data_IF_325035130856
#
_entry.id   IF_325035130856
#
_cell.length_a   1.000
_cell.length_b   1.000
_cell.length_c   1.000
_cell.angle_alpha   90.00
_cell.angle_beta   90.00
_cell.angle_gamma   90.00
#
_symmetry.space_group_name_H-M   'P 1'
#
loop_
_entity.id
_entity.type
_entity.pdbx_description
1 polymer ?
#
# COMPACT_ATOMS: atom_id res chain seq x y z
N UNK A 1 -12.92 -16.15 -11.04
CA UNK A 1 -12.14 -15.71 -9.82
C UNK A 1 -10.68 -15.52 -9.89
N UNK A 2 -10.74 -15.36 -11.32
CA UNK A 2 -9.50 -15.05 -11.69
C UNK A 2 -9.26 -13.53 -12.52
N UNK A 3 -10.11 -12.66 -12.37
CA UNK A 3 -10.23 -10.91 -12.99
C UNK A 3 -9.52 -9.78 -11.99
N UNK A 4 -9.10 -10.55 -11.06
CA UNK A 4 -8.67 -9.51 -9.93
C UNK A 4 -6.83 -9.57 -9.90
N UNK A 5 -6.48 -10.41 -10.73
CA UNK A 5 -4.32 -10.33 -10.97
C UNK A 5 -3.92 -9.59 -12.17
N UNK A 6 -4.91 -8.93 -13.23
CA UNK A 6 -4.19 -8.31 -14.59
C UNK A 6 -4.40 -7.02 -14.61
N UNK A 7 -5.13 -6.14 -13.37
CA UNK A 7 -5.23 -4.84 -13.36
C UNK A 7 -4.20 -4.13 -12.71
N UNK A 8 -3.25 -4.61 -12.66
CA UNK A 8 -1.77 -3.96 -11.50
C UNK A 8 -0.60 -3.10 -12.92
N UNK A 9 -1.09 -3.54 -14.06
CA UNK A 9 -0.23 -2.52 -15.40
C UNK A 9 -0.57 -1.83 -16.21
N UNK A 10 -2.41 -1.62 -16.43
CA UNK A 10 -2.82 -0.39 -17.18
C UNK A 10 -3.12 0.78 -16.33
N UNK A 11 -1.95 1.21 -16.24
CA UNK A 11 -1.88 3.00 -16.44
C UNK A 11 -0.62 3.11 -16.86
N UNK A 12 -0.42 3.11 -18.37
CA UNK A 12 0.39 3.57 -19.39
C UNK A 12 0.21 4.68 -20.09
N UNK A 13 -0.54 5.66 -19.46
CA UNK A 13 0.19 7.02 -19.42
C UNK A 13 0.84 7.77 -18.39
N UNK A 14 2.17 8.79 -19.23
CA UNK A 14 3.20 9.10 -18.80
C UNK A 14 2.40 9.93 -17.81
N UNK A 15 2.06 10.33 -16.33
CA UNK A 15 1.63 10.49 -15.27
C UNK A 15 3.00 10.74 -14.26
N UNK A 16 3.06 12.31 -14.20
CA UNK A 16 3.42 12.68 -13.32
C UNK A 16 4.02 11.67 -11.99
N UNK A 17 5.45 11.45 -11.39
CA UNK A 17 5.43 10.36 -10.41
C UNK A 17 4.94 11.07 -9.34
N UNK A 18 4.83 12.11 -9.01
CA UNK A 18 3.69 12.79 -7.67
C UNK A 18 2.36 12.54 -7.15
N UNK A 19 1.85 12.14 -9.28
CA UNK A 19 0.25 12.38 -9.32
C UNK A 19 -0.10 10.52 -9.33
N UNK A 20 0.94 10.09 -9.63
CA UNK A 20 0.79 8.23 -9.41
C UNK A 20 1.48 7.76 -8.19
N UNK A 21 2.01 8.35 -7.49
CA UNK A 21 1.80 8.78 -5.59
C UNK A 21 0.51 8.52 -5.54
N UNK A 22 -0.64 9.62 -5.64
CA UNK A 22 -1.68 9.93 -4.81
C UNK A 22 -2.75 8.76 -5.81
N UNK A 23 -2.79 8.53 -6.43
CA UNK A 23 -3.36 7.28 -7.16
C UNK A 23 -3.08 6.35 -6.68
N UNK A 24 -1.81 5.42 -6.62
CA UNK A 24 -1.35 4.42 -5.60
C UNK A 24 -2.02 4.72 -4.33
N UNK A 25 -1.61 5.49 -3.14
CA UNK A 25 -1.85 5.50 -1.90
C UNK A 25 -4.17 5.81 -1.91
N UNK A 26 -4.22 6.66 -2.63
CA UNK A 26 -6.01 6.28 -3.02
C UNK A 26 -6.06 4.93 -3.32
N UNK A 27 -5.84 3.87 -3.98
CA UNK A 27 -5.65 2.47 -4.33
C UNK A 27 -5.78 1.77 -3.26
N UNK A 28 -4.66 2.05 -2.12
CA UNK A 28 -4.69 1.19 -1.26
C UNK A 28 -5.67 1.72 -0.07
N UNK A 29 -5.77 2.91 0.30
CA UNK A 29 -6.93 2.85 1.31
C UNK A 29 -8.26 2.63 1.15
N UNK A 30 -8.46 2.65 -0.17
CA UNK A 30 -9.88 1.94 -0.75
C UNK A 30 -10.09 -0.09 -0.74
N UNK A 31 -9.11 -0.34 -1.13
CA UNK A 31 -8.90 -1.47 -0.47
C UNK A 31 -8.85 -2.50 0.75
N UNK A 32 -8.30 -1.22 1.59
CA UNK A 32 -8.77 -1.30 3.05
C UNK A 32 -9.57 -1.13 3.35
N UNK A 33 -10.66 0.05 3.05
CA UNK A 33 -11.47 -0.04 3.63
C UNK A 33 -12.77 -1.15 3.17
N UNK A 34 -12.46 -1.88 2.11
CA UNK A 34 -13.17 -2.93 1.63
C UNK A 34 -12.76 -4.42 2.13
N UNK A 35 -12.05 -4.17 3.29
CA UNK A 35 -11.00 -5.54 3.99
C UNK A 35 -9.96 -6.35 3.29
N UNK A 36 -9.96 -5.75 1.93
CA UNK A 36 -8.75 -6.59 1.03
C UNK A 36 -7.47 -6.61 1.51
N UNK A 37 -7.05 -7.17 2.30
CA UNK A 37 -5.86 -6.70 2.97
C UNK A 37 -4.68 -8.10 2.32
N UNK A 38 -4.89 -8.72 1.05
CA UNK A 38 -3.95 -9.35 -0.11
C UNK A 38 -2.40 -7.97 -0.35
N UNK A 39 -2.84 -7.02 -0.50
CA UNK A 39 -1.61 -6.17 -0.81
C UNK A 39 -0.45 -6.07 0.01
N UNK A 40 -1.08 -6.06 1.30
CA UNK A 40 -0.25 -5.79 2.69
C UNK A 40 0.62 -7.04 3.05
N UNK A 41 2.10 -6.86 3.70
CA UNK A 41 3.12 -7.23 3.63
C UNK A 41 2.71 -8.66 4.82
N UNK A 42 3.19 -9.79 4.11
CA UNK A 42 2.69 -10.91 5.38
C UNK A 42 3.41 -11.00 6.98
N UNK A 43 2.60 -10.64 7.52
CA UNK A 43 2.72 -10.51 9.13
C UNK A 43 3.19 -8.97 9.06
N UNK A 44 3.19 -8.48 8.43
CA UNK A 44 2.25 -6.86 8.90
C UNK A 44 1.62 -6.56 9.81
N UNK A 45 0.54 -7.35 9.87
CA UNK A 45 -0.90 -7.30 10.90
C UNK A 45 -0.56 -7.62 12.27
N UNK A 46 0.72 -8.30 12.49
CA UNK A 46 0.90 -8.68 13.66
C UNK A 46 2.06 -8.18 14.54
N UNK A 47 2.64 -6.71 13.82
CA UNK A 47 2.89 -5.83 14.35
C UNK A 47 2.35 -5.17 15.91
N UNK A 48 2.97 -4.49 16.63
CA UNK A 48 2.46 -4.00 17.71
C UNK A 48 2.02 -2.44 17.08
N UNK A 49 0.73 -2.12 17.69
CA UNK A 49 -0.06 -0.67 17.24
C UNK A 49 1.32 0.34 17.43
N UNK A 50 2.02 0.12 18.69
CA UNK A 50 3.31 1.43 18.89
C UNK A 50 4.07 1.30 17.84
N UNK A 51 4.13 0.44 17.29
CA UNK A 51 5.23 0.19 16.31
C UNK A 51 4.90 0.87 14.53
N UNK A 52 3.45 1.33 14.26
CA UNK A 52 2.77 1.35 13.20
C UNK A 52 2.85 3.06 13.29
N UNK A 53 2.61 3.50 14.88
CA UNK A 53 2.79 4.64 14.86
C UNK A 53 4.35 5.62 14.76
N UNK A 54 4.98 4.89 15.42
CA UNK A 54 6.36 5.62 15.33
C UNK A 54 6.99 5.34 13.40
N UNK A 55 6.24 4.19 13.33
CA UNK A 55 6.73 4.15 11.73
C UNK A 55 6.03 5.50 10.90
N UNK A 56 4.63 5.50 10.71
CA UNK A 56 3.90 6.50 10.67
C UNK A 56 4.66 8.19 10.60
N UNK A 57 5.36 8.31 12.07
CA UNK A 57 5.32 9.28 11.94
C UNK A 57 6.81 9.25 11.68
N UNK A 58 7.85 8.43 11.34
CA UNK A 58 9.34 8.57 10.37
C UNK A 58 9.42 7.92 8.86
N UNK A 59 7.82 8.10 8.39
CA UNK A 59 7.36 8.39 6.73
C UNK A 59 7.67 9.55 6.26
N UNK A 60 7.54 10.66 6.83
CA UNK A 60 7.64 12.10 5.66
C UNK A 60 8.90 12.07 5.48
N UNK A 61 10.11 11.73 7.34
CA UNK A 61 11.34 12.04 7.05
C UNK A 61 12.00 10.97 5.85
N UNK A 62 11.58 9.58 6.14
CA UNK A 62 12.33 8.82 5.07
C UNK A 62 11.99 8.83 3.45
N UNK A 63 10.73 9.41 3.56
CA UNK A 63 10.10 10.15 2.15
C UNK A 63 10.94 11.46 1.66
N UNK A 64 11.86 12.26 2.48
CA UNK A 64 12.42 13.53 2.12
C UNK A 64 13.83 13.39 1.73
N UNK A 65 14.31 11.98 2.54
CA UNK A 65 15.44 11.50 2.56
C UNK A 65 15.85 11.10 1.38
N UNK A 66 14.52 9.99 0.85
CA UNK A 66 14.53 8.83 -0.43
C UNK A 66 14.76 9.79 -1.49
N UNK A 67 13.90 11.00 -1.88
CA UNK A 67 13.82 11.85 -2.74
C UNK A 67 15.39 12.31 -2.76
N UNK A 68 16.05 12.85 -1.71
CA UNK A 68 17.20 13.53 -1.96
C UNK A 68 18.15 12.74 -2.53
N UNK A 69 18.27 11.87 -1.98
CA UNK A 69 19.74 10.36 -2.37
C UNK A 69 18.91 9.66 -3.37
N UNK A 70 17.44 9.69 -3.60
CA UNK A 70 17.35 9.16 -5.13
C UNK A 70 17.79 9.60 -6.13
N UNK A 71 17.69 11.15 -6.29
CA UNK A 71 18.04 11.93 -7.36
C UNK A 71 19.66 11.95 -7.54
N UNK A 72 20.92 11.77 -6.13
CA UNK A 72 22.06 11.72 -6.39
C UNK A 72 22.25 10.43 -7.30
N UNK A 73 21.64 9.23 -6.52
CA UNK A 73 22.04 8.34 -6.85
C UNK A 73 21.29 7.88 -8.54
N UNK A 74 20.17 8.68 -8.88
CA UNK A 74 20.22 8.49 -10.53
C UNK A 74 21.49 9.51 -10.68
N UNK A 75 21.39 10.32 -10.69
CA UNK A 75 22.59 11.20 -11.05
C UNK A 75 23.95 10.45 -11.36
N UNK A 76 24.77 9.93 -10.03
CA UNK A 76 25.71 9.15 -10.22
C UNK A 76 25.38 7.92 -10.97
N UNK A 77 24.41 6.96 -11.14
CA UNK A 77 24.30 5.72 -11.72
C UNK A 77 24.15 5.98 -13.09
N UNK A 78 23.06 6.74 -13.26
CA UNK A 78 22.82 6.58 -14.81
C UNK A 78 22.95 7.96 -15.38
N UNK A 79 23.47 8.92 -15.04
CA UNK A 79 24.03 10.24 -15.95
C UNK A 79 25.69 10.21 -16.10
N UNK A 80 26.38 9.81 -15.04
CA UNK A 80 27.74 9.78 -14.75
C UNK A 80 27.96 8.58 -16.17
N UNK A 81 27.58 7.12 -16.15
CA UNK A 81 27.68 6.16 -17.01
C UNK A 81 27.94 6.59 -18.43
N UNK A 82 26.34 7.64 -18.64
CA UNK A 82 26.34 7.90 -20.02
C UNK A 82 26.83 8.60 -20.27
N UNK A 83 27.38 9.93 -19.53
CA UNK A 83 27.87 10.55 -20.38
C UNK A 83 29.45 10.48 -20.11
N UNK A 84 30.27 9.48 -19.85
CA UNK A 84 31.23 9.06 -19.98
C UNK A 84 31.20 8.03 -21.71
N UNK A 85 30.01 7.14 -21.31
CA UNK A 85 29.81 6.54 -22.88
C UNK A 85 29.92 7.16 -24.14
N UNK A 86 28.90 8.30 -23.73
CA UNK A 86 28.94 9.41 -24.98
C UNK A 86 30.63 9.97 -25.78
N UNK A 87 31.28 10.28 -24.39
CA UNK A 87 32.50 11.03 -24.30
C UNK A 87 33.43 9.81 -25.16
N UNK A 88 33.35 8.51 -24.75
CA UNK A 88 34.16 7.54 -25.28
C UNK A 88 33.86 7.10 -26.60
N UNK A 89 32.47 6.64 -26.92
CA UNK A 89 31.80 6.69 -28.69
C UNK A 89 32.49 8.46 -29.60
N UNK A 90 32.55 9.03 -28.64
CA UNK A 90 33.32 10.33 -29.06
C UNK A 90 34.53 10.76 -29.77
N UNK A 91 35.32 10.42 -29.10
CA UNK A 91 36.38 9.63 -29.01
C UNK A 91 37.12 8.97 -30.11
N UNK A 92 36.28 7.71 -29.78
CA UNK A 92 36.03 6.51 -30.97
C UNK A 92 36.37 6.76 -32.54
N UNK A 93 35.01 7.41 -32.48
CA UNK A 93 34.74 8.15 -33.79
C UNK A 93 35.84 9.00 -34.23
N UNK A 94 36.00 9.94 -33.95
CA UNK A 94 37.11 10.53 -34.41
C UNK A 94 38.46 10.24 -34.69
N UNK A 95 38.99 8.92 -33.77
CA UNK A 95 40.77 8.04 -34.14
C UNK A 95 40.07 7.12 -35.05
N UNK A 96 39.02 6.52 -35.84
CA UNK A 96 39.06 5.64 -36.08
C UNK A 96 37.63 5.58 -37.59
N UNK A 97 38.23 6.12 -38.79
CA UNK A 97 37.50 5.99 -39.99
C UNK A 97 37.31 4.50 -40.28
N UNK A 98 36.25 3.54 -40.23
CA UNK A 98 35.63 2.07 -40.60
C UNK A 98 36.20 0.59 -40.04
N UNK A 99 37.29 0.66 -39.87
CA UNK A 99 37.73 -0.90 -39.71
C UNK A 99 37.08 -1.00 -38.26
N UNK A 100 37.07 -0.33 -37.29
CA UNK A 100 36.72 -1.24 -35.63
C UNK A 100 34.91 -0.86 -35.74
N UNK A 101 34.20 -0.45 -36.70
CA UNK A 101 32.79 -0.95 -36.50
C UNK A 101 32.68 -2.65 -36.72
N UNK A 102 33.54 -3.24 -37.98
CA UNK A 102 33.18 -4.43 -38.19
C UNK A 102 33.28 -5.87 -36.86
N UNK A 103 34.34 -5.43 -36.02
CA UNK A 103 34.72 -6.01 -35.11
C UNK A 103 33.24 -6.30 -34.03
N UNK A 104 33.12 -4.87 -33.86
CA UNK A 104 31.73 -4.34 -33.14
C UNK A 104 30.46 -5.53 -33.13
N UNK A 105 30.50 -5.28 -34.97
CA UNK A 105 29.36 -6.38 -35.23
C UNK A 105 28.92 -7.70 -34.71
N UNK A 106 30.58 -8.15 -34.63
CA UNK A 106 30.71 -9.32 -33.95
C UNK A 106 30.31 -10.10 -32.78
N UNK A 107 30.27 -9.33 -31.85
CA UNK A 107 29.72 -9.23 -30.45
C UNK A 107 28.65 -9.26 -30.49
N UNK A 108 27.64 -8.53 -31.31
CA UNK A 108 26.01 -8.27 -31.61
C UNK A 108 25.48 -9.12 -32.21
N UNK A 109 26.49 -10.25 -33.42
CA UNK A 109 25.65 -11.39 -33.85
C UNK A 109 24.77 -13.01 -32.96
N UNK A 110 26.38 -12.47 -32.05
CA UNK A 110 25.86 -13.45 -31.08
C UNK A 110 24.62 -13.67 -30.28
N UNK A 111 24.05 -12.38 -29.34
CA UNK A 111 23.06 -12.45 -28.83
C UNK A 111 21.49 -12.55 -29.61
N UNK A 112 22.07 -12.13 -31.33
CA UNK A 112 20.64 -11.98 -32.29
C UNK A 112 20.60 -13.61 -32.55
N UNK A 113 21.91 -14.11 -32.59
CA UNK A 113 21.81 -15.65 -33.26
C UNK A 113 21.44 -16.74 -31.90
N UNK A 114 21.23 -16.07 -31.40
CA UNK A 114 20.90 -17.36 -30.07
C UNK A 114 19.13 -16.76 -29.36
N UNK A 115 18.81 -15.33 -29.89
CA UNK A 115 17.17 -15.22 -29.78
C UNK A 115 16.53 -15.72 -31.21
N UNK A 116 17.33 -15.84 -32.56
CA UNK A 116 16.50 -16.29 -33.25
C UNK A 116 16.55 -17.70 -33.20
N UNK A 117 17.70 -18.85 -32.56
CA UNK A 117 17.61 -20.29 -31.88
C UNK A 117 16.15 -20.49 -31.34
N UNK A 118 16.40 -19.63 -30.28
CA UNK A 118 15.01 -19.78 -29.59
C UNK A 118 14.00 -19.68 -29.49
N UNK A 119 13.38 -18.38 -30.63
CA UNK A 119 11.95 -18.88 -31.64
C UNK A 119 12.21 -19.77 -32.48
N UNK A 120 13.04 -20.06 -33.38
CA UNK A 120 12.80 -21.39 -33.82
C UNK A 120 12.65 -22.56 -32.78
N UNK A 121 12.95 -22.69 -31.45
CA UNK A 121 12.76 -23.55 -30.40
C UNK A 121 11.47 -23.74 -29.94
N UNK A 122 10.86 -23.06 -29.76
CA UNK A 122 9.33 -22.03 -30.16
C UNK A 122 8.23 -22.91 -30.60
N UNK A 123 8.84 -22.50 -31.91
CA UNK A 123 8.41 -23.42 -33.36
C UNK A 123 8.30 -24.55 -33.71
N UNK A 124 9.73 -25.03 -33.28
CA UNK A 124 9.36 -26.82 -33.24
C UNK A 124 8.68 -27.33 -32.08
N UNK A 125 8.59 -27.11 -30.99
CA UNK A 125 8.03 -27.76 -29.63
C UNK A 125 6.58 -27.56 -29.97
N UNK A 126 6.22 -25.93 -30.23
CA UNK A 126 4.87 -26.05 -30.76
C UNK A 126 4.15 -26.49 -31.92
N UNK A 127 5.20 -26.96 -32.99
CA UNK A 127 4.17 -28.00 -33.76
C UNK A 127 4.55 -28.89 -34.05
N UNK A 128 5.85 -29.60 -33.72
CA UNK A 128 5.81 -31.19 -33.19
C UNK A 128 5.85 -32.00 -32.61
N UNK A 129 5.86 -31.33 -31.18
CA UNK A 129 6.28 -31.97 -30.09
C UNK A 129 4.56 -31.98 -29.00
N UNK A 130 3.87 -30.47 -28.98
CA UNK A 130 2.39 -30.56 -28.35
C UNK A 130 1.78 -31.29 -29.02
N UNK A 131 0.98 -32.19 -28.31
CA UNK A 131 -0.62 -32.66 -28.60
C UNK A 131 -1.18 -31.42 -29.59
N UNK A 132 -1.74 -32.18 -30.56
CA UNK A 132 -3.21 -31.33 -31.42
C UNK A 132 -4.18 -31.30 -30.45
N UNK A 133 -5.26 -30.21 -30.87
CA UNK A 133 -6.14 -29.38 -29.93
C UNK A 133 -7.30 -30.70 -29.71
N UNK A 134 -7.72 -30.70 -28.95
CA UNK A 134 -8.85 -31.94 -28.41
C UNK A 134 -10.18 -31.33 -28.68
N UNK A 135 -10.25 -29.76 -28.81
CA UNK A 135 -11.74 -29.27 -29.49
C UNK A 135 -11.16 -28.20 -30.24
N UNK A 136 -11.70 -27.90 -31.27
CA UNK A 136 -11.59 -27.00 -32.28
C UNK A 136 -12.02 -25.82 -32.01
N UNK A 137 -12.83 -25.55 -30.32
CA UNK A 137 -12.79 -24.39 -30.36
C UNK A 137 -11.90 -23.77 -29.51
N UNK A 138 -10.40 -24.53 -29.27
CA UNK A 138 -10.02 -24.06 -27.95
C UNK A 138 -8.75 -23.19 -28.41
N UNK A 139 -8.80 -21.93 -28.50
CA UNK A 139 -7.94 -20.85 -28.32
C UNK A 139 -6.26 -21.73 -28.58
N UNK A 140 -6.02 -22.27 -27.39
CA UNK A 140 -4.53 -22.76 -27.45
C UNK A 140 -4.65 -24.20 -27.88
N UNK A 141 -3.51 -24.49 -28.16
CA UNK A 141 -2.90 -26.03 -27.73
C UNK A 141 -2.86 -26.57 -26.64
N UNK A 142 -3.44 -28.01 -25.71
CA UNK A 142 -3.10 -28.49 -24.77
C UNK A 142 -1.63 -28.57 -24.27
N UNK A 143 -1.03 -28.29 -23.24
CA UNK A 143 -0.15 -28.85 -22.14
C UNK A 143 0.73 -30.16 -22.31
N UNK A 144 0.25 -31.07 -23.17
CA UNK A 144 0.43 -32.68 -22.88
C UNK A 144 1.27 -32.27 -24.20
N UNK A 145 1.97 -33.83 -24.04
CA UNK A 145 2.93 -33.90 -24.91
C UNK A 145 2.97 -35.05 -26.28
N UNK A 146 2.82 -35.50 -26.96
CA UNK A 146 2.73 -36.61 -27.42
C UNK A 146 3.80 -37.44 -27.24
N UNK A 147 5.04 -37.45 -27.92
CA UNK A 147 6.56 -37.97 -27.93
C UNK A 147 6.80 -37.86 -26.81
N UNK A 148 7.17 -38.39 -25.43
CA UNK A 148 7.58 -37.80 -24.17
C UNK A 148 9.36 -38.57 -24.44
N UNK A 149 9.28 -39.37 -25.33
CA UNK A 149 10.57 -39.52 -25.59
C UNK A 149 11.65 -39.02 -26.51
N UNK A 150 10.69 -38.18 -27.70
CA UNK A 150 11.53 -37.50 -28.78
C UNK A 150 11.79 -36.30 -27.82
N UNK A 151 10.58 -35.50 -26.84
CA UNK A 151 10.89 -34.49 -25.81
C UNK A 151 12.39 -34.57 -25.52
N UNK A 152 12.53 -35.61 -24.55
CA UNK A 152 13.68 -36.24 -23.97
C UNK A 152 15.65 -35.96 -24.61
N UNK A 153 14.80 -36.37 -25.75
CA UNK A 153 15.98 -36.11 -26.71
C UNK A 153 16.32 -34.77 -26.85
N UNK A 154 15.35 -34.32 -27.46
CA UNK A 154 15.43 -32.73 -27.95
C UNK A 154 15.74 -31.58 -26.97
N UNK A 155 15.64 -31.91 -25.50
CA UNK A 155 16.47 -31.68 -24.44
C UNK A 155 17.83 -32.24 -24.45
N UNK A 156 18.07 -32.90 -24.37
CA UNK A 156 19.60 -33.17 -24.42
C UNK A 156 20.35 -32.89 -25.67
N UNK A 157 19.72 -32.35 -26.74
CA UNK A 157 19.99 -32.13 -27.69
C UNK A 157 20.85 -30.43 -27.57
N UNK A 158 19.55 -29.83 -27.16
CA UNK A 158 19.35 -28.33 -27.35
C UNK A 158 20.10 -27.83 -25.93
N UNK A 159 20.65 -28.79 -24.71
CA UNK A 159 21.71 -28.18 -23.37
C UNK A 159 22.26 -27.31 -23.97
N UNK A 160 23.18 -27.03 -24.72
CA UNK A 160 24.34 -26.09 -24.92
C UNK A 160 23.67 -25.26 -25.37
N UNK A 161 22.75 -24.95 -26.30
CA UNK A 161 21.88 -23.85 -26.39
C UNK A 161 21.67 -23.04 -25.56
N UNK A 162 20.80 -24.41 -24.76
CA UNK A 162 20.09 -23.28 -23.72
C UNK A 162 20.91 -23.11 -22.69
N UNK A 163 22.25 -23.42 -22.11
CA UNK A 163 23.03 -22.96 -21.11
C UNK A 163 23.59 -21.28 -21.64
N UNK A 164 23.57 -21.03 -23.05
CA UNK A 164 24.14 -19.97 -23.78
C UNK A 164 22.82 -18.71 -23.46
N UNK A 165 21.83 -19.48 -24.10
CA UNK A 165 20.22 -18.81 -23.89
C UNK A 165 20.22 -18.45 -22.37
N UNK A 166 20.39 -19.04 -21.40
CA UNK A 166 20.79 -18.86 -19.87
C UNK A 166 21.53 -18.36 -19.27
N UNK A 167 22.42 -18.08 -19.89
CA UNK A 167 23.48 -16.84 -19.56
C UNK A 167 23.17 -15.74 -20.15
N UNK A 168 22.32 -15.38 -21.50
CA UNK A 168 21.63 -14.23 -21.68
C UNK A 168 20.66 -13.73 -20.40
N UNK A 169 19.36 -14.60 -20.19
CA UNK A 169 18.14 -14.43 -19.23
C UNK A 169 18.74 -14.11 -17.73
N UNK A 170 20.20 -14.59 -17.69
CA UNK A 170 20.53 -14.22 -16.05
C UNK A 170 21.04 -13.04 -16.55
N UNK A 171 22.01 -12.31 -17.35
CA UNK A 171 22.53 -11.00 -17.40
C UNK A 171 21.61 -10.06 -17.18
N UNK A 172 20.33 -10.48 -18.44
CA UNK A 172 19.17 -9.92 -18.92
C UNK A 172 18.96 -9.39 -17.07
N UNK A 173 18.50 -10.32 -16.23
CA UNK A 173 17.72 -10.39 -15.00
C UNK A 173 18.74 -9.58 -13.85
N UNK A 174 19.65 -9.66 -13.72
CA UNK A 174 20.78 -8.62 -13.22
C UNK A 174 20.89 -7.19 -13.45
N UNK A 175 20.79 -6.99 -15.00
CA UNK A 175 20.66 -5.65 -15.38
C UNK A 175 19.01 -5.33 -15.03
N UNK A 176 17.88 -5.63 -15.16
CA UNK A 176 16.95 -5.75 -14.74
C UNK A 176 16.63 -4.86 -13.75
N UNK A 177 17.02 -6.01 -12.56
CA UNK A 177 17.00 -5.38 -10.99
C UNK A 177 18.04 -4.40 -10.69
N UNK A 178 19.02 -4.02 -11.12
CA UNK A 178 19.97 -2.66 -11.31
C UNK A 178 19.17 -1.55 -11.83
N UNK A 179 18.65 -1.80 -12.83
CA UNK A 179 17.76 -0.71 -13.40
C UNK A 179 16.73 -0.56 -12.27
N UNK A 180 16.01 -1.48 -12.10
CA UNK A 180 14.84 -1.14 -11.36
C UNK A 180 14.87 -0.49 -9.74
N UNK A 181 16.09 -1.33 -9.51
CA UNK A 181 16.75 -1.11 -8.11
C UNK A 181 16.50 0.74 -8.22
N UNK A 182 18.02 0.97 -8.81
CA UNK A 182 17.61 2.63 -8.96
C UNK A 182 17.07 3.12 -9.16
N UNK A 183 15.53 3.40 -10.29
CA UNK A 183 14.43 3.96 -10.14
C UNK A 183 13.68 3.77 -9.14
N UNK A 184 13.40 2.81 -8.32
CA UNK A 184 12.41 2.51 -7.24
C UNK A 184 12.67 2.85 -6.05
N UNK A 185 14.21 3.25 -5.73
CA UNK A 185 15.01 3.59 -4.29
C UNK A 185 14.75 4.69 -4.05
N UNK A 186 13.98 5.94 -4.88
CA UNK A 186 12.94 7.14 -4.54
C UNK A 186 11.87 7.02 -3.91
N UNK A 187 11.54 5.85 -4.12
CA UNK A 187 10.20 5.57 -3.97
C UNK A 187 10.08 4.56 -2.70
N UNK A 188 8.67 5.14 -1.85
CA UNK A 188 8.78 4.00 -0.90
C UNK A 188 6.93 2.98 -0.39
N UNK A 189 6.54 2.79 -1.81
CA UNK A 189 5.42 2.93 -2.11
C UNK A 189 5.34 1.31 -2.64
N UNK A 190 6.25 0.73 -2.83
CA UNK A 190 6.79 -0.28 -3.25
C UNK A 190 8.15 -0.64 -2.55
N UNK A 191 8.09 -2.10 -2.62
CA UNK A 191 8.86 -2.75 -1.63
C UNK A 191 10.09 -3.37 -2.79
N UNK A 192 11.28 -2.92 -2.60
CA UNK A 192 12.56 -3.64 -3.20
C UNK A 192 12.83 -5.00 -2.99
N UNK A 193 12.29 -5.84 -1.76
CA UNK A 193 12.88 -6.93 -1.48
C UNK A 193 11.63 -8.03 -2.15
N UNK A 194 11.80 -9.35 -2.30
CA UNK A 194 11.09 -10.01 -2.98
C UNK A 194 9.82 -10.68 -1.90
N UNK A 195 8.89 -10.75 -2.92
CA UNK A 195 7.39 -11.12 -1.69
C UNK A 195 7.51 -12.08 -0.67
N UNK A 196 7.37 -12.06 0.48
CA UNK A 196 8.00 -12.29 1.67
C UNK A 196 9.01 -12.10 2.77
N UNK A 197 9.61 -11.44 2.08
CA UNK A 197 10.65 -10.63 2.82
C UNK A 197 10.75 -9.53 2.89
N UNK A 198 9.71 -9.23 2.40
CA UNK A 198 8.94 -7.37 2.39
C UNK A 198 9.04 -6.69 3.89
N UNK A 199 9.08 -7.12 5.12
CA UNK A 199 9.30 -6.89 6.19
C UNK A 199 10.91 -6.26 6.38
N UNK A 200 11.73 -6.70 5.81
CA UNK A 200 12.99 -6.12 5.56
C UNK A 200 13.11 -4.55 5.29
N UNK A 201 12.39 -4.73 4.42
CA UNK A 201 12.05 -3.09 3.98
C UNK A 201 11.86 -2.73 4.94
N UNK A 202 12.69 -0.79 5.94
CA UNK A 202 12.19 -0.15 6.59
C UNK A 202 11.17 0.92 5.75
N UNK A 203 11.42 1.24 4.86
CA UNK A 203 11.27 2.42 4.13
C UNK A 203 9.93 2.41 3.76
N UNK A 204 9.86 0.91 3.01
CA UNK A 204 8.49 0.22 2.95
C UNK A 204 7.45 -0.37 3.77
N UNK A 205 8.01 -0.62 5.13
CA UNK A 205 7.07 -0.40 6.20
C UNK A 205 6.77 0.80 7.08
N UNK A 206 7.68 1.70 6.71
CA UNK A 206 7.17 2.97 7.19
C UNK A 206 5.60 3.41 6.16
N UNK A 207 5.87 3.44 4.91
CA UNK A 207 4.37 3.55 4.13
C UNK A 207 3.77 2.89 4.68
N UNK A 208 3.34 1.30 5.22
CA UNK A 208 2.62 0.68 5.95
C UNK A 208 2.28 1.01 6.87
N UNK A 209 3.27 1.50 7.51
CA UNK A 209 2.79 2.15 9.16
C UNK A 209 1.48 3.65 8.74
N UNK A 210 1.87 4.42 8.00
CA UNK A 210 0.93 5.35 7.67
C UNK A 210 -0.09 5.23 6.98
N UNK A 211 0.28 3.76 6.37
CA UNK A 211 -1.29 3.76 6.20
C UNK A 211 -1.90 3.05 6.80
N UNK A 212 -1.83 2.44 7.39
CA UNK A 212 -2.29 1.87 8.80
C UNK A 212 -3.24 2.44 9.76
N UNK A 213 -1.98 3.78 10.26
CA UNK A 213 -2.64 4.78 11.05
C UNK A 213 -3.52 5.75 10.10
N UNK A 214 -3.54 5.96 8.98
CA UNK A 214 -4.32 6.80 8.42
C UNK A 214 -5.72 6.35 8.00
N UNK A 215 -5.92 4.87 8.12
CA UNK A 215 -6.92 3.69 7.71
C UNK A 215 -7.39 3.70 9.00
N UNK A 216 -6.87 3.92 10.15
CA UNK A 216 -7.55 3.69 11.75
C UNK A 216 -7.99 5.04 11.99
N UNK A 217 -7.63 6.28 11.59
CA UNK A 217 -8.12 7.48 11.90
C UNK A 217 -9.08 7.95 10.86
N UNK A 218 -8.88 7.76 9.69
CA UNK A 218 -9.36 8.35 8.69
C UNK A 218 -10.48 7.65 8.03
N UNK A 219 -11.26 7.16 8.42
CA UNK A 219 -12.68 6.03 8.19
C UNK A 219 -13.73 6.80 7.97
N UNK A 220 -14.09 6.80 6.51
CA UNK A 220 -15.05 7.77 6.15
C UNK A 220 -16.32 7.52 6.72
N UNK A 221 -16.84 6.20 6.54
CA UNK A 221 -17.74 5.59 6.90
C UNK A 221 -18.06 6.10 8.58
N UNK A 222 -17.30 5.89 9.36
CA UNK A 222 -16.95 6.33 10.84
C UNK A 222 -17.54 7.65 10.97
N UNK A 223 -16.66 8.70 10.11
CA UNK A 223 -17.02 9.80 9.71
C UNK A 223 -18.51 10.45 10.17
N UNK A 224 -18.79 9.59 8.94
CA UNK A 224 -20.23 10.05 8.22
C UNK A 224 -20.94 9.41 9.35
N UNK A 225 -20.98 8.48 9.94
CA UNK A 225 -22.18 7.63 10.81
C UNK A 225 -21.82 8.85 11.91
N UNK A 226 -20.76 9.43 12.90
CA UNK A 226 -20.52 10.35 13.89
C UNK A 226 -21.62 11.52 13.63
N UNK A 227 -21.88 12.22 11.87
CA UNK A 227 -21.89 13.27 12.28
C UNK A 227 -23.52 13.45 11.62
N UNK A 228 -24.12 12.09 11.01
CA UNK A 228 -25.48 11.69 11.38
C UNK A 228 -26.09 11.56 13.06
N UNK A 229 -25.48 10.68 13.51
CA UNK A 229 -25.64 10.58 15.16
C UNK A 229 -25.34 12.17 15.61
N UNK A 230 -24.94 13.05 15.34
CA UNK A 230 -24.57 14.26 15.88
C UNK A 230 -25.59 15.92 15.63
N UNK A 231 -26.38 15.05 14.47
CA UNK A 231 -27.25 15.98 13.98
C UNK A 231 -28.45 15.52 13.95
N UNK A 232 -28.31 14.00 14.68
CA UNK A 232 -30.02 13.66 15.22
C UNK A 232 -29.92 13.95 16.41
N UNK A 233 -29.20 13.76 17.58
CA UNK A 233 -29.01 14.65 18.90
C UNK A 233 -28.65 15.94 19.02
N UNK A 234 -28.37 16.33 17.98
CA UNK A 234 -28.76 18.19 18.27
C UNK A 234 -30.18 18.25 18.00
N UNK A 235 -30.88 17.66 16.67
CA UNK A 235 -32.26 17.99 16.74
C UNK A 235 -33.12 17.78 17.52
N UNK A 236 -32.86 16.98 18.59
CA UNK A 236 -33.64 16.36 19.45
C UNK A 236 -33.25 17.56 20.51
N UNK A 237 -32.09 18.00 21.29
CA UNK A 237 -31.92 18.94 21.81
C UNK A 237 -32.61 20.38 21.88
N UNK A 238 -32.72 20.62 20.31
CA UNK A 238 -33.60 21.79 19.41
C UNK A 238 -35.01 21.62 20.26
N UNK A 239 -35.50 20.39 19.51
CA UNK A 239 -36.84 20.50 20.28
C UNK A 239 -37.50 20.23 21.56
N UNK A 240 -36.29 19.63 22.30
CA UNK A 240 -36.80 19.67 23.74
C UNK A 240 -36.46 21.11 24.47
N UNK A 241 -35.40 22.15 23.85
CA UNK A 241 -35.59 23.65 24.29
C UNK A 241 -36.82 24.40 23.72
N UNK A 242 -37.29 23.98 22.55
CA UNK A 242 -38.07 24.43 21.79
C UNK A 242 -39.77 24.61 23.03
N UNK A 243 -39.76 22.96 23.25
CA UNK A 243 -40.50 22.53 24.29
C UNK A 243 -40.88 22.96 25.75
N UNK A 244 -39.50 23.68 26.39
CA UNK A 244 -39.43 24.09 27.80
C UNK A 244 -39.46 25.64 27.51
N UNK A 245 -39.57 26.36 26.61
CA UNK A 245 -39.66 27.43 26.33
C UNK A 245 -41.28 28.11 26.32
N UNK A 246 -41.91 26.96 25.35
CA UNK A 246 -43.40 26.90 25.01
C UNK A 246 -44.51 26.39 26.51
N UNK A 247 -43.59 25.38 27.66
CA UNK A 247 -44.43 25.27 28.88
C UNK A 247 -43.98 26.65 29.51
N UNK A 248 -42.88 27.45 29.45
CA UNK A 248 -42.80 28.19 30.58
C UNK A 248 -43.61 29.79 30.44
N UNK A 249 -44.26 29.60 29.13
CA UNK A 249 -45.34 30.66 28.88
C UNK A 249 -46.80 30.14 28.92
N UNK A 250 -47.06 28.66 29.50
CA UNK A 250 -48.24 28.01 29.87
C UNK A 250 -48.34 28.47 31.36
N UNK A 251 -47.16 28.45 31.71
CA UNK A 251 -47.89 28.77 33.63
C UNK A 251 -48.39 30.10 34.08
N UNK A 252 -48.89 30.75 32.95
CA UNK A 252 -49.96 32.11 33.51
C UNK A 252 -51.38 31.87 32.93
N UNK A 253 -51.49 30.72 32.77
CA UNK A 253 -53.35 30.53 31.75
C UNK A 253 -53.83 29.14 32.76
N UNK A 254 -55.20 29.06 33.03
CA UNK A 254 -55.95 28.39 33.99
C UNK A 254 -55.66 27.20 33.88
N UNK A 255 -56.53 26.33 34.88
CA UNK A 255 -56.57 24.79 34.91
C UNK A 255 -57.71 24.32 34.05
N UNK A 256 -56.86 23.40 33.21
CA UNK A 256 -57.90 22.56 32.18
C UNK A 256 -57.02 21.01 31.51
N UNK A 257 -57.44 20.25 32.22
CA UNK A 257 -57.23 18.92 31.68
C UNK A 257 -56.66 19.05 30.25
N UNK A 258 -55.49 18.16 29.84
CA UNK A 258 -55.47 17.61 28.63
C UNK A 258 -53.45 17.30 28.41
N UNK A 259 -53.14 16.49 29.46
CA UNK A 259 -52.07 15.93 28.68
C UNK A 259 -51.70 15.00 27.73
N UNK A 260 -51.07 16.13 26.42
CA UNK A 260 -51.06 15.11 25.41
C UNK A 260 -49.49 15.25 25.01
N UNK A 261 -48.87 14.13 24.16
CA UNK A 261 -48.68 12.71 24.56
C UNK A 261 -46.80 12.65 24.06
N UNK A 262 -46.78 12.02 24.77
CA UNK A 262 -45.23 11.11 24.43
C UNK A 262 -45.25 10.35 23.56
N UNK A 263 -45.85 10.79 22.64
CA UNK A 263 -46.35 9.63 21.12
C UNK A 263 -45.16 10.03 20.20
N UNK A 264 -44.02 10.53 19.89
CA UNK A 264 -42.96 10.56 19.06
C UNK A 264 -41.77 9.45 19.23
N UNK A 265 -41.48 8.81 20.38
CA UNK A 265 -40.47 8.40 20.45
C UNK A 265 -41.08 6.67 20.21
N UNK A 266 -42.92 6.10 20.39
CA UNK A 266 -43.22 5.00 20.11
C UNK A 266 -43.44 4.14 18.90
N UNK A 267 -43.90 5.52 17.87
CA UNK A 267 -43.73 5.26 16.14
C UNK A 267 -42.41 4.63 15.70
N UNK A 268 -41.24 5.15 16.39
CA UNK A 268 -39.90 4.83 15.76
C UNK A 268 -39.73 3.47 15.99
N UNK A 269 -39.91 3.27 17.27
CA UNK A 269 -39.18 1.44 17.73
C UNK A 269 -39.85 0.25 16.94
N UNK A 270 -41.52 0.48 16.67
CA UNK A 270 -41.62 -0.13 15.66
C UNK A 270 -41.04 -0.37 14.30
N UNK A 271 -40.85 1.08 13.78
CA UNK A 271 -40.64 1.29 12.29
C UNK A 271 -39.03 0.56 12.33
N UNK A 272 -38.12 0.75 13.22
CA UNK A 272 -36.70 0.17 13.83
C UNK A 272 -37.03 -1.05 13.81
N UNK A 273 -37.70 -1.70 14.15
CA UNK A 273 -37.99 -3.32 14.66
C UNK A 273 -38.20 -4.06 13.16
N UNK A 274 -39.32 -3.15 12.63
CA UNK A 274 -39.32 -4.05 11.12
C UNK A 274 -37.85 -3.62 9.97
N UNK A 275 -37.58 -2.42 10.29
CA UNK A 275 -36.26 -2.16 9.34
C UNK A 275 -35.42 -3.22 9.97
N UNK A 276 -34.69 -3.70 10.99
CA UNK A 276 -34.34 -4.29 11.24
C UNK A 276 -34.72 -5.95 11.00
N UNK A 277 -35.62 -6.17 10.95
CA UNK A 277 -36.54 -7.75 10.76
C UNK A 277 -35.86 -7.85 8.93
N UNK A 278 -36.20 -6.77 7.63
CA UNK A 278 -35.97 -6.71 6.69
C UNK A 278 -34.77 -6.87 6.10
N UNK A 279 -33.85 -5.82 7.48
CA UNK A 279 -32.15 -6.37 7.08
C UNK A 279 -31.76 -7.58 7.17
N UNK A 280 -31.81 -8.28 8.18
CA UNK A 280 -31.99 -9.39 8.66
C UNK A 280 -32.61 -10.64 7.32
N UNK A 281 -33.70 -10.70 7.20
CA UNK A 281 -34.15 -11.26 5.95
C UNK A 281 -33.46 -11.58 4.76
N UNK A 282 -32.81 -9.97 4.45
CA UNK A 282 -32.22 -9.98 3.52
C UNK A 282 -31.06 -10.27 3.08
N UNK A 283 -29.95 -10.43 4.48
CA UNK A 283 -28.84 -10.63 5.07
C UNK A 283 -28.76 -11.80 5.75
N UNK A 284 -28.60 -12.79 5.33
CA UNK A 284 -28.92 -14.56 6.66
C UNK A 284 -27.39 -14.56 7.39
N UNK A 285 -26.40 -14.08 6.63
CA UNK A 285 -25.15 -14.20 6.86
C UNK A 285 -24.83 -13.42 8.68
N UNK A 286 -25.75 -12.19 8.51
CA UNK A 286 -25.52 -11.13 9.32
C UNK A 286 -26.27 -11.68 10.85
N UNK A 287 -27.29 -12.99 10.68
CA UNK A 287 -28.46 -13.54 11.71
C UNK A 287 -26.96 -14.07 12.87
N UNK A 288 -26.32 -15.13 12.51
CA UNK A 288 -25.27 -15.61 13.34
C UNK A 288 -24.83 -14.59 13.91
N UNK A 289 -23.41 -14.14 13.12
CA UNK A 289 -23.05 -12.96 13.75
C UNK A 289 -23.65 -12.30 14.95
N UNK A 290 -24.23 -11.56 14.78
CA UNK A 290 -25.39 -10.77 16.14
C UNK A 290 -25.93 -11.22 16.89
N UNK A 291 -26.13 -12.44 16.83
CA UNK A 291 -26.38 -13.50 18.05
C UNK A 291 -24.96 -13.71 18.76
N UNK A 292 -24.39 -14.10 18.68
CA UNK A 292 -22.63 -14.03 18.75
C UNK A 292 -22.08 -13.00 19.96
N UNK A 293 -22.12 -11.83 18.82
CA UNK A 293 -22.41 -10.22 19.31
C UNK A 293 -22.79 -9.63 20.50
N UNK A 294 -24.45 -10.23 21.04
CA UNK A 294 -24.98 -9.51 22.05
C UNK A 294 -24.99 -9.81 23.19
N UNK A 295 -23.76 -10.68 23.70
CA UNK A 295 -23.75 -10.89 25.18
C UNK A 295 -22.74 -9.98 25.61
N UNK A 296 -22.30 -9.12 24.72
CA UNK A 296 -21.19 -8.45 24.79
C UNK A 296 -21.00 -6.99 24.73
N UNK A 297 -22.66 -6.47 24.49
CA UNK A 297 -23.14 -5.48 24.36
C UNK A 297 -23.94 -5.46 25.13
N UNK A 298 -24.26 -6.05 26.49
CA UNK A 298 -25.20 -6.01 27.48
C UNK A 298 -24.38 -5.86 28.87
N UNK A 299 -23.25 -6.43 28.40
CA UNK A 299 -22.03 -5.83 29.61
C UNK A 299 -20.98 -4.11 29.91
N UNK A 300 -21.70 -3.80 28.74
CA UNK A 300 -21.18 -2.18 28.36
C UNK A 300 -22.28 -1.03 28.98
N UNK A 301 -22.36 -0.88 30.37
CA UNK A 301 -23.44 -0.16 31.10
C UNK A 301 -23.09 2.08 30.58
N UNK A 302 -23.71 2.75 30.46
CA UNK A 302 -23.46 3.87 30.06
C UNK A 302 -22.70 4.51 31.36
N UNK A 303 -22.46 3.74 32.93
CA UNK A 303 -21.74 4.26 33.91
C UNK A 303 -20.39 4.03 33.31
N UNK A 304 -19.87 3.38 32.93
CA UNK A 304 -18.57 2.86 32.59
C UNK A 304 -17.92 3.45 31.23
N UNK A 305 -18.76 4.03 30.34
CA UNK A 305 -18.49 4.98 29.59
C UNK A 305 -18.12 6.31 29.74
N UNK A 306 -18.68 6.94 30.87
CA UNK A 306 -18.72 8.11 31.32
C UNK A 306 -16.67 8.10 32.18
N UNK A 307 -16.58 7.86 33.32
CA UNK A 307 -15.26 7.30 33.40
C UNK A 307 -14.09 7.30 32.68
N UNK A 308 -14.45 6.45 31.68
CA UNK A 308 -13.10 6.59 30.33
C UNK A 308 -13.03 7.40 29.90
N UNK A 309 -14.05 8.22 29.90
CA UNK A 309 -13.92 9.73 28.82
C UNK A 309 -13.13 10.38 29.87
N UNK A 310 -13.30 10.72 30.95
CA UNK A 310 -12.41 11.32 31.70
C UNK A 310 -10.92 11.02 31.85
N UNK A 311 -10.86 9.55 32.42
CA UNK A 311 -9.57 9.11 32.69
C UNK A 311 -8.70 9.33 31.01
N UNK A 312 -9.52 9.31 30.19
CA UNK A 312 -8.80 9.70 28.26
C UNK A 312 -8.43 10.44 28.56
N UNK A 313 -9.43 11.99 28.73
CA UNK A 313 -8.82 13.39 29.00
C UNK A 313 -7.49 13.54 29.55
N UNK A 314 -7.46 13.19 30.90
CA UNK A 314 -6.80 12.72 32.27
C UNK A 314 -5.23 12.54 31.69
N UNK A 315 -5.29 11.37 31.03
CA UNK A 315 -4.24 10.48 30.18
C UNK A 315 -3.57 11.21 28.48
N UNK A 316 -4.61 11.83 27.95
CA UNK A 316 -4.41 12.77 27.12
C UNK A 316 -3.23 14.08 27.56
N UNK A 317 -3.57 14.75 28.50
CA UNK A 317 -2.82 15.98 29.03
C UNK A 317 -2.03 15.69 29.34
N UNK A 318 -1.60 14.30 30.11
CA UNK A 318 -0.36 13.69 30.83
C UNK A 318 0.58 13.40 29.85
N UNK A 319 -0.15 12.27 28.53
CA UNK A 319 0.87 12.02 27.81
C UNK A 319 1.36 13.33 26.79
N UNK A 320 0.56 13.83 26.48
CA UNK A 320 1.13 15.75 25.97
C UNK A 320 2.21 16.46 26.86
N UNK A 321 2.22 16.26 27.87
CA UNK A 321 3.21 16.91 28.54
C UNK A 321 4.43 15.93 28.47
N UNK A 322 4.48 14.88 28.99
CA UNK A 322 5.69 14.00 28.86
C UNK A 322 6.29 13.94 27.59
N UNK A 323 5.68 14.11 26.23
CA UNK A 323 6.39 14.30 25.11
C UNK A 323 6.99 15.56 24.95
N UNK A 324 6.26 16.42 25.05
CA UNK A 324 6.78 18.20 24.97
C UNK A 324 8.41 17.64 26.16
N UNK A 325 8.29 17.54 27.23
CA UNK A 325 9.81 17.15 28.11
C UNK A 325 10.90 16.02 27.10
N UNK A 326 9.81 15.01 26.78
CA UNK A 326 11.20 14.07 25.87
C UNK A 326 11.59 14.71 25.11
N UNK A 327 10.60 15.70 24.15
CA UNK A 327 11.32 16.14 22.68
C UNK A 327 12.25 17.45 22.81
N UNK A 328 12.53 18.07 24.08
CA UNK A 328 13.24 19.18 24.93
C UNK A 328 14.70 18.25 25.50
N UNK A 329 14.40 16.98 25.52
CA UNK A 329 16.13 16.51 26.06
C UNK A 329 16.52 16.00 25.02
N UNK A 330 15.39 15.31 23.81
CA UNK A 330 15.94 14.86 22.59
C UNK A 330 17.01 16.08 22.16
N UNK A 331 16.19 17.33 22.03
CA UNK A 331 16.97 18.57 21.22
C UNK A 331 18.07 18.86 21.86
N UNK A 332 18.36 19.13 23.10
CA UNK A 332 19.49 18.99 24.24
C UNK A 332 20.58 18.11 24.05
N UNK A 333 19.82 16.75 24.17
CA UNK A 333 20.56 15.66 24.08
C UNK A 333 21.69 15.71 22.32
N UNK A 334 20.98 16.52 21.28
CA UNK A 334 21.41 16.45 19.99
C UNK A 334 22.58 17.64 20.03
N UNK A 335 21.98 18.73 20.65
CA UNK A 335 22.82 20.12 20.68
C UNK A 335 24.21 19.74 21.21
N UNK A 336 24.23 18.71 22.59
CA UNK A 336 25.35 18.58 23.37
C UNK A 336 26.08 17.66 22.28
N UNK A 337 25.63 16.50 21.25
CA UNK A 337 26.16 16.02 20.54
C UNK A 337 27.20 16.91 19.36
N UNK A 338 26.55 17.44 19.19
CA UNK A 338 26.86 18.62 18.05
C UNK A 338 27.75 19.46 18.26
N UNK A 339 27.71 20.00 19.56
CA UNK A 339 28.94 20.67 20.61
C UNK A 339 29.78 19.76 20.51
N UNK A 340 30.18 18.95 21.13
CA UNK A 340 31.15 17.70 21.41
C UNK A 340 31.61 17.75 20.19
N UNK A 341 31.02 17.28 18.56
CA UNK A 341 32.24 16.88 17.95
C UNK A 341 32.54 18.69 17.50
N UNK A 342 31.89 19.50 17.27
CA UNK A 342 32.49 20.65 17.53
C UNK A 342 33.84 21.15 18.28
N UNK A 343 33.98 20.75 19.36
CA UNK A 343 34.44 20.73 20.03
C UNK A 343 36.06 19.50 19.90
N UNK A 344 35.85 18.67 19.42
CA UNK A 344 36.58 17.95 19.01
C UNK A 344 37.53 18.22 17.85
N UNK A 345 36.66 18.48 16.97
CA UNK A 345 36.99 19.15 15.39
C UNK A 345 38.08 20.39 15.56
N UNK A 346 37.61 21.27 16.63
CA UNK A 346 38.67 22.33 17.08
C UNK A 346 39.64 21.74 17.73
N UNK A 347 40.23 21.03 18.27
CA UNK A 347 41.16 20.68 19.22
C UNK A 347 41.81 19.89 18.00
N UNK A 348 42.09 19.26 16.89
CA UNK A 348 42.61 19.02 15.75
C UNK A 348 43.57 19.99 15.19
N UNK A 349 43.18 21.30 15.16
CA UNK A 349 43.78 22.33 14.28
C UNK A 349 44.68 23.12 15.28
N UNK A 350 44.89 22.53 16.22
CA UNK A 350 46.11 23.21 17.05
C UNK A 350 47.24 22.23 17.03
#
# INVERSE_FOLDING_TARGET
>A
MTDHVVEYTNTSKPIGHSRRFCLVWRRHMLMLYKGEREFLPKGADKHKAETHLVRSTQYMGNQMIGMFYGIIICFTCVFLPLSLLCIVFRLVEVRNHVPQLLEQFEILVYPISVFIVFRLQIFIVGKFLLQERLNTTDLQRPLAIDNRKAHDLFKFFMLFVNLSTGLIVFLRRLFSYILLGIFLVPRMDRCMFPKGFEIGDKCHMNYVGMLMVDFTHNNPIMRVFCSVLLKAAARENDERSNEHTTVQNATYGEIGELAFPRQYQGKSRARTKWLLAYTLMKNPSVVGMRKNSLPGIVLMDASSVRTDVIDRVQRSIASTLFIYVGMIVALLTIAFIVLGFRAMLNVKSF
#
